data_IF_382474034295
#
_entry.id   IF_382474034295
#
_cell.length_a   1.000
_cell.length_b   1.000
_cell.length_c   1.000
_cell.angle_alpha   90.00
_cell.angle_beta   90.00
_cell.angle_gamma   90.00
#
_symmetry.space_group_name_H-M   'P 1'
#
loop_
_entity.id
_entity.type
_entity.pdbx_description
1 polymer ?
#
# COMPACT_ATOMS: atom_id res chain seq x y z
N UNK A 1 3.57 -11.43 -6.91
CA UNK A 1 3.63 -10.89 -5.83
C UNK A 1 5.20 -10.27 -5.53
N UNK A 2 5.15 -8.98 -5.43
CA UNK A 2 6.27 -8.20 -4.95
C UNK A 2 6.42 -7.11 -3.54
N UNK A 3 7.82 -7.22 -3.03
CA UNK A 3 7.68 -6.39 -1.83
C UNK A 3 8.72 -5.62 -1.83
N UNK A 4 8.41 -4.04 -1.77
CA UNK A 4 9.59 -2.91 -1.36
C UNK A 4 9.88 -2.71 -0.16
N UNK A 5 10.57 -3.10 0.69
CA UNK A 5 10.98 -3.11 2.15
C UNK A 5 11.55 -1.75 3.01
N UNK A 6 12.03 -0.55 1.96
CA UNK A 6 12.09 0.54 2.07
C UNK A 6 11.69 1.78 2.17
N UNK A 7 12.08 2.77 3.08
CA UNK A 7 11.63 4.18 2.74
C UNK A 7 12.90 4.96 1.72
N UNK A 8 11.98 5.38 0.68
CA UNK A 8 13.17 6.23 -0.79
C UNK A 8 12.90 7.34 -0.28
N UNK A 9 13.66 8.27 -0.21
CA UNK A 9 13.57 9.81 0.39
C UNK A 9 13.10 10.09 -1.49
N UNK A 10 12.70 11.03 -1.29
CA UNK A 10 11.99 12.54 -2.31
C UNK A 10 13.35 13.26 -2.85
N UNK A 11 13.93 13.11 -4.08
CA UNK A 11 14.88 14.36 -4.44
C UNK A 11 14.09 15.76 -4.93
N UNK A 12 14.79 16.55 -4.75
CA UNK A 12 14.23 18.37 -5.05
C UNK A 12 13.22 18.52 -6.27
N UNK A 13 12.32 18.52 -6.58
CA UNK A 13 11.65 19.03 -7.70
C UNK A 13 11.01 17.59 -8.65
N UNK A 14 10.40 16.38 -7.46
CA UNK A 14 10.13 15.28 -7.49
C UNK A 14 8.47 15.12 -6.85
N UNK A 15 7.48 16.19 -7.32
CA UNK A 15 6.58 16.38 -6.11
C UNK A 15 4.81 15.50 -6.74
N UNK A 16 5.18 15.53 -8.56
CA UNK A 16 3.90 15.82 -9.20
C UNK A 16 3.21 13.75 -9.23
N UNK A 17 4.01 13.34 -9.10
CA UNK A 17 4.11 11.98 -9.01
C UNK A 17 4.09 10.63 -8.05
N UNK A 18 4.64 11.35 -6.74
CA UNK A 18 4.88 10.20 -6.05
C UNK A 18 3.76 10.90 -4.25
N UNK A 19 3.18 9.37 -4.12
CA UNK A 19 1.97 9.50 -3.14
C UNK A 19 2.51 10.93 -1.86
N UNK A 20 3.84 10.97 -1.61
CA UNK A 20 4.06 11.57 -0.31
C UNK A 20 5.36 12.74 -0.70
N UNK A 21 4.84 13.90 -0.07
CA UNK A 21 5.99 14.98 -0.55
C UNK A 21 7.42 14.66 0.08
N UNK A 22 7.90 13.56 0.54
CA UNK A 22 8.78 13.29 1.61
C UNK A 22 9.20 12.65 1.05
N UNK A 23 8.82 11.38 0.86
CA UNK A 23 9.03 10.16 -0.18
C UNK A 23 8.35 9.58 -1.79
N UNK A 24 9.35 8.82 -2.12
CA UNK A 24 9.08 8.50 -3.19
C UNK A 24 7.85 6.95 -3.45
N UNK A 25 8.46 6.57 -2.22
CA UNK A 25 8.06 5.15 -1.84
C UNK A 25 8.08 5.14 -0.65
N UNK A 26 7.73 4.40 0.26
CA UNK A 26 7.60 3.44 1.89
C UNK A 26 6.91 2.04 1.53
N UNK A 27 7.47 1.19 2.66
CA UNK A 27 7.26 -0.03 2.73
C UNK A 27 6.16 -0.58 1.79
N UNK A 28 6.09 -1.36 0.91
CA UNK A 28 4.96 -1.45 0.26
C UNK A 28 4.92 -3.36 -0.51
N UNK A 29 4.00 -4.14 -0.19
CA UNK A 29 3.39 -5.31 -1.25
C UNK A 29 2.67 -4.97 -2.30
N UNK A 30 2.71 -5.67 -3.51
CA UNK A 30 2.13 -5.58 -4.40
C UNK A 30 1.57 -6.90 -5.11
N UNK A 31 0.42 -7.31 -5.30
CA UNK A 31 -0.33 -8.12 -6.32
C UNK A 31 -0.70 -7.76 -7.66
N UNK A 32 -0.41 -8.59 -8.34
CA UNK A 32 -0.98 -8.24 -9.80
C UNK A 32 -1.45 -9.75 -10.35
N UNK A 33 -2.49 -9.40 -10.43
CA UNK A 33 -2.86 -10.72 -11.15
C UNK A 33 -4.22 -10.25 -12.23
N UNK A 34 -3.99 -10.82 -13.73
CA UNK A 34 -4.43 -10.62 -14.66
C UNK A 34 -4.10 -9.21 -14.63
N UNK A 35 -5.30 -8.27 -15.27
CA UNK A 35 -5.48 -7.24 -15.48
C UNK A 35 -5.37 -6.29 -14.11
N UNK A 36 -5.51 -7.06 -12.99
CA UNK A 36 -5.85 -6.48 -11.55
C UNK A 36 -4.63 -6.10 -10.61
N UNK A 37 -4.18 -5.06 -10.48
CA UNK A 37 -2.95 -4.79 -9.62
C UNK A 37 -3.36 -4.32 -8.09
N UNK A 38 -3.12 -4.46 -7.29
CA UNK A 38 -3.22 -4.30 -5.63
C UNK A 38 -1.79 -4.00 -5.12
N UNK A 39 -1.94 -2.78 -4.09
CA UNK A 39 -0.66 -2.18 -3.51
C UNK A 39 -1.15 -1.70 -2.31
N UNK A 40 -0.52 -2.81 -1.11
CA UNK A 40 -0.58 -2.16 0.20
C UNK A 40 0.79 -1.27 1.06
N UNK A 41 0.12 -0.50 1.07
CA UNK A 41 1.47 0.51 1.61
C UNK A 41 1.56 -0.07 3.51
N UNK A 42 2.59 -0.32 3.78
CA UNK A 42 2.46 -1.22 5.14
C UNK A 42 2.56 -0.14 6.42
N UNK A 43 2.89 1.01 6.13
CA UNK A 43 3.22 2.09 7.51
C UNK A 43 1.25 2.30 7.38
N UNK A 44 0.70 3.12 6.77
CA UNK A 44 -1.01 3.28 6.79
C UNK A 44 -1.28 2.16 7.04
N UNK A 45 -1.35 1.21 6.89
CA UNK A 45 -1.82 -0.47 6.95
C UNK A 45 -2.06 -0.59 8.42
N UNK A 46 -0.42 -0.10 9.44
CA UNK A 46 -0.37 -0.61 10.89
C UNK A 46 -0.88 0.97 11.32
N UNK A 47 -0.69 1.83 11.21
CA UNK A 47 -1.01 2.89 11.86
C UNK A 47 -2.33 3.22 11.25
N UNK A 48 -2.96 3.17 10.73
CA UNK A 48 -4.35 3.48 10.34
C UNK A 48 -5.66 2.40 10.51
N UNK A 49 -5.33 1.13 11.67
CA UNK A 49 -6.15 0.59 11.90
C UNK A 49 -6.70 -0.48 10.86
N UNK A 50 -5.84 -0.63 9.68
CA UNK A 50 -5.39 -2.35 8.34
C UNK A 50 -6.66 -2.23 7.95
N UNK A 51 -6.93 -3.90 8.36
CA UNK A 51 -8.26 -4.64 7.91
C UNK A 51 -9.72 -3.89 8.76
N UNK A 52 -9.29 -3.03 9.62
CA UNK A 52 -10.67 -2.83 10.55
C UNK A 52 -11.10 -1.70 10.01
N UNK A 53 -10.42 -0.76 9.32
CA UNK A 53 -10.47 0.54 8.80
C UNK A 53 -10.25 0.67 7.27
N UNK A 54 -10.64 -0.31 6.39
CA UNK A 54 -10.50 -0.42 5.00
C UNK A 54 -11.42 0.64 4.14
N UNK A 55 -12.66 0.99 4.50
CA UNK A 55 -13.05 2.01 4.16
C UNK A 55 -12.78 3.66 4.31
N UNK A 56 -11.66 3.95 5.37
CA UNK A 56 -11.65 4.96 5.86
C UNK A 56 -9.65 5.01 6.08
N UNK A 57 -9.11 4.29 5.47
CA UNK A 57 -7.47 4.76 5.36
C UNK A 57 -7.18 4.59 4.02
N UNK A 58 -5.61 4.67 4.22
CA UNK A 58 -5.35 4.71 2.65
C UNK A 58 -4.34 4.20 2.06
N UNK A 59 -4.31 2.90 3.09
CA UNK A 59 -3.66 1.60 3.27
C UNK A 59 -3.77 0.78 1.77
N UNK A 60 -4.76 1.01 1.23
CA UNK A 60 -4.74 0.23 -0.28
C UNK A 60 -5.19 0.78 -1.38
N UNK A 61 -4.30 0.64 -2.56
CA UNK A 61 -5.20 0.91 -4.36
C UNK A 61 -5.06 -0.14 -4.67
N UNK A 62 -6.34 0.15 -5.41
CA UNK A 62 -6.54 -0.97 -6.64
C UNK A 62 -6.45 -0.52 -8.21
N UNK A 63 -6.28 -1.37 -8.99
CA UNK A 63 -6.18 -0.56 -10.65
C UNK A 63 -6.68 -1.64 -11.64
N UNK A 64 -7.26 -1.25 -12.40
CA UNK A 64 -7.65 -2.25 -13.70
C UNK A 64 -6.58 -1.97 -14.58
N UNK A 65 -5.59 -2.34 -14.90
CA UNK A 65 -4.20 -2.13 -15.52
C UNK A 65 -5.11 -2.37 -17.34
N UNK A 66 -5.94 -3.36 -18.01
CA UNK A 66 -6.36 -3.41 -18.76
C UNK A 66 -6.78 -1.41 -19.57
N UNK A 67 -7.68 -1.21 -18.55
CA UNK A 67 -8.17 0.25 -18.80
C UNK A 67 -7.51 1.51 -18.39
N UNK A 68 -6.73 1.15 -17.71
CA UNK A 68 -5.94 1.99 -16.68
C UNK A 68 -4.39 1.52 -16.66
N UNK A 69 -3.86 1.86 -17.57
CA UNK A 69 -2.37 1.36 -17.61
C UNK A 69 -1.05 2.28 -16.88
N UNK A 70 -1.94 3.50 -17.09
CA UNK A 70 -1.21 4.66 -15.76
C UNK A 70 -1.52 4.62 -14.37
N UNK A 71 -1.97 4.02 -13.91
CA UNK A 71 -2.56 3.84 -12.67
C UNK A 71 -3.13 5.15 -11.87
N UNK A 72 -3.68 5.82 -12.50
CA UNK A 72 -4.18 7.13 -12.45
C UNK A 72 -5.42 7.23 -11.65
N UNK A 73 -6.30 5.83 -11.75
CA UNK A 73 -7.83 5.91 -11.13
C UNK A 73 -7.91 4.55 -10.02
N UNK A 74 -7.78 5.15 -8.57
CA UNK A 74 -7.94 4.17 -7.66
C UNK A 74 -9.51 3.67 -7.41
N UNK A 75 -9.06 2.57 -7.94
CA UNK A 75 -10.83 1.72 -7.31
C UNK A 75 -11.25 0.82 -6.09
N UNK A 76 -9.91 1.45 -5.62
CA UNK A 76 -10.25 0.61 -4.08
C UNK A 76 -11.31 0.59 -3.58
N UNK A 77 -12.03 1.99 -2.87
CA UNK A 77 -13.56 2.00 -2.62
C UNK A 77 -14.35 1.67 -3.63
N UNK A 78 -14.65 1.56 -5.05
CA UNK A 78 -15.73 1.46 -5.77
C UNK A 78 -15.30 -0.17 -6.33
N UNK A 79 -14.08 -0.87 -5.86
CA UNK A 79 -14.76 -2.15 -6.52
C UNK A 79 -14.11 -2.97 -5.24
N UNK A 80 -14.58 -2.82 -4.21
CA UNK A 80 -14.53 -3.61 -3.03
C UNK A 80 -14.42 -5.13 -2.58
N UNK A 81 -15.35 -5.83 -3.75
CA UNK A 81 -14.91 -7.04 -3.59
C UNK A 81 -13.63 -7.83 -4.34
N UNK A 82 -13.34 -6.99 -5.70
CA UNK A 82 -11.76 -7.03 -6.17
C UNK A 82 -10.80 -6.99 -5.29
N UNK A 83 -11.29 -5.71 -4.47
CA UNK A 83 -9.80 -5.35 -3.32
C UNK A 83 -9.96 -6.23 -2.29
N UNK A 84 -10.72 -7.16 -1.99
CA UNK A 84 -11.00 -7.80 -0.84
C UNK A 84 -10.47 -9.16 -1.05
N UNK A 85 -11.14 -9.85 -2.53
CA UNK A 85 -10.41 -10.80 -2.93
C UNK A 85 -8.70 -10.85 -3.01
N UNK A 86 -7.89 -9.95 -3.97
CA UNK A 86 -6.17 -9.55 -4.28
C UNK A 86 -5.77 -9.46 -2.65
N UNK A 87 -6.54 -8.71 -1.91
CA UNK A 87 -5.85 -7.97 -0.37
C UNK A 87 -5.60 -9.50 0.44
N UNK A 88 -6.83 -10.54 0.75
CA UNK A 88 -6.86 -11.50 0.89
C UNK A 88 -5.52 -12.81 0.42
N UNK A 89 -5.44 -12.58 -1.12
CA UNK A 89 -4.14 -13.31 -1.60
C UNK A 89 -3.13 -13.00 -1.23
N UNK A 90 -2.59 -11.30 -0.99
CA UNK A 90 -1.52 -11.12 -0.89
C UNK A 90 -0.99 -11.15 0.67
N UNK A 91 -2.39 -11.00 1.47
CA UNK A 91 -2.00 -11.03 2.85
C UNK A 91 -1.62 -12.94 2.81
N UNK A 92 -2.57 -13.44 2.20
CA UNK A 92 -2.32 -15.37 3.22
C UNK A 92 -0.82 -15.77 2.33
N UNK A 93 -0.02 -15.25 1.60
CA UNK A 93 0.68 -14.97 0.58
C UNK A 93 2.45 -14.63 1.63
N UNK A 94 2.10 -13.45 2.09
CA UNK A 94 2.73 -13.42 3.40
C UNK A 94 2.93 -14.11 4.57
N UNK A 95 1.52 -14.58 4.93
CA UNK A 95 1.83 -15.80 6.18
C UNK A 95 2.02 -17.47 5.31
N UNK A 96 2.25 -17.39 4.02
CA UNK A 96 2.69 -19.03 3.68
C UNK A 96 4.12 -19.11 3.98
N UNK A 97 4.70 -17.57 3.42
CA UNK A 97 5.97 -17.47 3.53
C UNK A 97 6.79 -16.96 4.35
N UNK A 98 6.06 -17.04 5.57
CA UNK A 98 6.46 -16.08 7.30
C UNK A 98 6.92 -15.07 6.66
N UNK A 99 6.75 -14.34 5.78
CA UNK A 99 7.14 -12.81 5.51
C UNK A 99 7.08 -12.32 7.01
N UNK A 100 8.33 -11.44 7.65
CA UNK A 100 8.43 -10.46 8.58
C UNK A 100 7.61 -9.05 8.55
N UNK A 101 6.70 -9.02 8.48
CA UNK A 101 5.57 -7.69 8.40
C UNK A 101 5.64 -7.48 9.73
N UNK A 102 6.11 -6.35 9.83
CA UNK A 102 5.79 -5.20 10.79
C UNK A 102 3.67 -5.02 11.39
N UNK A 103 3.67 -5.29 12.48
CA UNK A 103 2.52 -4.97 13.21
C UNK A 103 2.19 -4.30 14.23
N UNK A 104 3.25 -3.23 14.26
CA UNK A 104 3.40 -2.58 15.50
C UNK A 104 3.70 -1.32 15.32
N UNK A 105 3.50 0.09 15.26
CA UNK A 105 3.93 1.55 15.25
C UNK A 105 5.39 1.22 16.04
N UNK A 106 6.64 2.00 14.91
CA UNK A 106 8.10 2.13 16.15
C UNK A 106 7.91 3.30 17.27
N UNK A 107 7.75 2.23 18.85
CA UNK A 107 7.16 3.28 20.06
C UNK A 107 8.60 4.25 20.05
N UNK A 108 9.88 4.32 19.17
CA UNK A 108 10.60 5.42 19.68
C UNK A 108 10.22 6.25 18.22
N UNK A 109 9.52 6.27 17.56
CA UNK A 109 9.42 7.21 16.55
C UNK A 109 8.75 8.36 17.26
N UNK A 110 9.18 9.74 17.29
CA UNK A 110 8.88 11.13 17.62
C UNK A 110 7.99 11.99 16.84
N UNK A 111 7.10 12.24 16.54
CA UNK A 111 7.30 13.32 15.20
C UNK A 111 7.37 14.65 16.10
N UNK A 112 8.43 15.56 15.36
CA UNK A 112 8.39 16.59 15.74
C UNK A 112 7.72 17.62 15.74
N UNK A 113 6.46 17.64 15.29
CA UNK A 113 5.63 18.52 14.82
C UNK A 113 4.15 18.64 15.83
N UNK A 114 4.28 17.57 16.70
CA UNK A 114 3.07 18.13 17.35
C UNK A 114 3.43 18.76 19.02
#
# INVERSE_FOLDING_TARGET
FWHFPCYLQAYEGMTDESRDPLFRTRPVSVILKRDWKLLMFHEEWVLDGGSKNLDGNNSIELYNLKDDIAEQNNLAQINTRKRDELLKELIDWQKNIKAPVPTNPNPEYFDKNN
#
